data_IF_607230319507
#
_entry.id   IF_607230319507
#
_cell.length_a   1.000
_cell.length_b   1.000
_cell.length_c   1.000
_cell.angle_alpha   90.00
_cell.angle_beta   90.00
_cell.angle_gamma   90.00
#
_symmetry.space_group_name_H-M   'P 1'
#
loop_
_entity.id
_entity.type
_entity.pdbx_description
1 polymer ?
#
# COMPACT_ATOMS: atom_id res chain seq x y z
N UNK A 1 -2.64 -18.87 3.56
CA UNK A 1 -3.80 -19.09 3.29
C UNK A 1 -4.73 -20.02 2.58
N UNK A 2 -3.59 -20.44 1.73
CA UNK A 2 -4.21 -21.58 0.94
C UNK A 2 -4.43 -20.98 -0.60
N UNK A 3 -4.81 -19.94 -0.54
CA UNK A 3 -5.13 -19.37 -2.20
C UNK A 3 -4.27 -19.44 -2.90
N UNK A 4 -4.93 -19.98 -4.46
CA UNK A 4 -3.89 -20.04 -5.36
C UNK A 4 -3.46 -18.50 -6.00
N UNK A 5 -2.38 -17.83 -6.01
CA UNK A 5 -1.89 -16.16 -6.34
C UNK A 5 -2.30 -16.17 -7.87
N UNK A 6 -1.49 -17.13 -8.90
CA UNK A 6 -1.98 -17.22 -10.24
C UNK A 6 -3.52 -16.90 -10.56
N UNK A 7 -4.71 -17.50 -9.68
CA UNK A 7 -5.71 -17.32 -9.78
C UNK A 7 -6.71 -16.03 -9.43
N UNK A 8 -6.03 -15.74 -8.31
CA UNK A 8 -6.80 -14.72 -7.91
C UNK A 8 -6.03 -13.19 -7.46
N UNK A 9 -4.70 -12.94 -7.86
CA UNK A 9 -4.33 -12.00 -7.66
C UNK A 9 -4.56 -11.06 -8.94
N UNK A 10 -5.28 -10.04 -8.73
CA UNK A 10 -5.51 -8.77 -9.59
C UNK A 10 -4.74 -8.20 -9.78
N UNK A 11 -3.92 -7.81 -8.29
CA UNK A 11 -2.91 -6.43 -8.33
C UNK A 11 -2.55 -6.22 -7.10
N UNK A 12 -2.18 -5.54 -6.61
CA UNK A 12 -1.69 -4.83 -4.81
C UNK A 12 -2.39 -3.89 -4.87
N UNK A 13 -2.83 -3.04 -5.63
CA UNK A 13 -3.75 -1.76 -5.20
C UNK A 13 -5.38 -2.62 -4.63
N UNK A 14 -6.27 -3.72 -5.24
CA UNK A 14 -7.02 -3.87 -5.09
C UNK A 14 -6.95 -4.38 -3.42
N UNK A 15 -5.79 -4.99 -2.65
CA UNK A 15 -6.10 -5.45 -1.64
C UNK A 15 -5.57 -4.17 -0.35
N UNK A 16 -5.22 -3.33 -0.85
CA UNK A 16 -4.47 -2.24 -0.42
C UNK A 16 -5.91 -1.50 0.15
N UNK A 17 -6.71 -0.91 -1.00
CA UNK A 17 -7.95 -0.57 -0.86
C UNK A 17 -9.11 -1.25 -0.16
N UNK A 18 -9.14 -2.36 0.20
CA UNK A 18 -10.17 -3.05 0.80
C UNK A 18 -9.64 -2.87 2.19
N UNK A 19 -8.28 -3.36 2.44
CA UNK A 19 -7.53 -2.88 3.64
C UNK A 19 -8.07 -1.21 4.63
N UNK A 20 -7.95 -0.70 3.60
CA UNK A 20 -8.25 0.98 4.20
C UNK A 20 -9.98 1.24 4.36
N UNK A 21 -10.98 0.20 3.46
CA UNK A 21 -12.01 0.30 4.03
C UNK A 21 -12.47 0.82 2.31
N UNK A 22 -12.04 1.13 1.67
CA UNK A 22 -12.91 1.75 -0.08
C UNK A 22 -13.45 0.24 -0.11
N UNK A 23 -14.51 0.50 -0.46
CA UNK A 23 -15.64 -0.12 -1.40
C UNK A 23 -15.50 0.13 -2.76
N UNK A 24 -15.07 -0.88 -3.23
CA UNK A 24 -14.63 -1.10 -4.89
C UNK A 24 -16.14 -1.73 -5.25
N UNK A 25 -16.71 -0.88 -6.82
CA UNK A 25 -17.39 -1.74 -7.84
C UNK A 25 -16.78 -2.88 -7.91
N UNK A 26 -17.37 -3.82 -8.88
CA UNK A 26 -17.04 -4.73 -10.00
C UNK A 26 -16.16 -5.12 -10.97
N UNK A 27 -16.41 -3.46 -11.33
CA UNK A 27 -16.08 -2.94 -12.96
C UNK A 27 -14.58 -1.99 -12.14
N UNK A 28 -14.34 -1.34 -11.25
CA UNK A 28 -13.35 -0.45 -10.61
C UNK A 28 -12.38 -1.18 -10.83
N UNK A 29 -11.31 0.19 -10.93
CA UNK A 29 -9.74 -0.31 -11.05
C UNK A 29 -8.97 0.56 -10.16
N UNK A 30 -8.24 -0.10 -9.17
CA UNK A 30 -7.03 0.74 -8.23
C UNK A 30 -5.95 0.86 -8.63
N UNK A 31 -5.35 1.71 -8.63
CA UNK A 31 -3.74 2.36 -8.52
C UNK A 31 -3.26 2.63 -7.15
N UNK A 32 -2.34 1.86 -7.14
CA UNK A 32 -1.33 2.83 -6.01
C UNK A 32 -0.77 4.20 -6.31
N UNK A 33 -1.08 5.16 -5.63
CA UNK A 33 -0.91 6.58 -5.85
C UNK A 33 0.01 6.92 -4.90
N UNK A 34 1.47 6.83 -5.40
CA UNK A 34 2.99 7.16 -4.98
C UNK A 34 3.09 8.67 -5.22
N UNK A 35 3.31 9.43 -3.82
CA UNK A 35 4.12 10.92 -4.25
C UNK A 35 5.88 10.44 -4.09
N UNK A 36 5.97 11.16 -4.99
CA UNK A 36 7.39 11.20 -6.03
C UNK A 36 8.19 12.28 -5.94
N UNK A 37 9.50 12.14 -6.12
CA UNK A 37 9.96 13.61 -6.74
C UNK A 37 10.73 12.58 -7.54
N UNK A 38 10.65 13.69 -9.19
CA UNK A 38 11.39 13.12 -10.31
C UNK A 38 12.09 14.55 -10.84
N UNK A 39 13.49 15.04 -11.01
CA UNK A 39 14.49 15.58 -11.49
C UNK A 39 14.42 15.52 -12.68
N UNK A 40 13.83 16.74 -13.56
CA UNK A 40 14.18 17.23 -14.75
C UNK A 40 15.69 17.83 -14.81
N UNK A 41 16.20 16.83 -16.06
CA UNK A 41 17.43 17.94 -17.01
C UNK A 41 16.95 18.21 -18.32
N UNK A 42 18.21 18.19 -18.56
CA UNK A 42 17.77 19.19 -20.29
C UNK A 42 17.72 18.22 -21.45
N UNK A 43 17.60 16.78 -20.89
CA UNK A 43 17.15 15.40 -21.92
C UNK A 43 16.25 14.62 -21.63
N UNK A 44 15.70 14.73 -19.96
CA UNK A 44 15.32 13.28 -18.97
C UNK A 44 14.99 13.82 -18.20
N UNK A 45 13.46 13.16 -17.84
CA UNK A 45 13.17 13.14 -16.22
C UNK A 45 13.62 12.25 -15.53
N UNK A 46 14.13 12.19 -14.50
CA UNK A 46 14.65 10.70 -13.62
C UNK A 46 13.99 11.08 -12.29
N UNK A 47 13.89 9.31 -12.28
CA UNK A 47 13.42 8.98 -10.89
C UNK A 47 14.09 9.16 -9.62
N UNK A 48 14.08 10.07 -8.90
CA UNK A 48 15.16 10.78 -7.73
C UNK A 48 14.35 10.02 -6.50
N UNK A 49 13.58 9.90 -6.26
CA UNK A 49 13.11 9.31 -5.31
C UNK A 49 11.31 8.43 -4.86
N UNK A 50 11.20 7.73 -4.85
CA UNK A 50 9.86 6.58 -4.78
C UNK A 50 8.59 7.10 -3.81
N UNK A 51 9.60 7.79 -3.01
CA UNK A 51 8.93 7.96 -1.47
C UNK A 51 8.89 9.49 -1.39
N UNK A 52 9.12 10.12 -1.98
CA UNK A 52 9.25 12.22 -1.91
C UNK A 52 10.35 12.44 -0.27
N UNK A 53 10.99 11.12 0.01
CA UNK A 53 12.07 11.72 1.17
C UNK A 53 10.84 10.98 2.65
N UNK A 54 10.26 9.78 2.04
CA UNK A 54 9.45 9.22 3.32
C UNK A 54 8.63 10.12 3.58
N UNK A 55 7.92 10.75 2.81
CA UNK A 55 7.39 12.30 3.25
C UNK A 55 5.63 12.15 4.52
N UNK A 56 6.63 12.62 5.34
CA UNK A 56 5.42 12.65 7.12
C UNK A 56 3.74 12.69 6.24
N UNK A 57 2.83 11.96 7.08
CA UNK A 57 1.57 11.80 6.34
C UNK A 57 0.48 12.80 6.36
N UNK A 58 0.61 13.48 7.52
CA UNK A 58 -0.11 15.06 7.32
C UNK A 58 0.14 15.76 6.13
N UNK A 59 1.76 16.07 6.23
CA UNK A 59 2.01 16.83 4.42
C UNK A 59 1.78 16.09 3.57
N UNK A 60 1.50 14.94 3.52
CA UNK A 60 1.18 13.86 2.54
C UNK A 60 -0.49 14.38 2.23
N UNK A 61 -1.21 14.61 3.13
CA UNK A 61 -2.40 14.62 3.41
C UNK A 61 -2.57 16.07 2.71
N UNK A 62 -2.20 16.91 2.87
CA UNK A 62 -2.29 18.22 2.48
C UNK A 62 -2.20 18.23 0.83
N UNK A 63 -0.87 17.66 0.64
CA UNK A 63 -0.93 17.52 -0.93
C UNK A 63 -2.22 16.69 -1.45
N UNK A 64 -2.46 15.69 -1.20
CA UNK A 64 -3.24 14.83 -1.61
C UNK A 64 -4.62 15.45 -1.54
N UNK A 65 -5.18 16.10 -0.65
CA UNK A 65 -6.54 16.61 -0.25
C UNK A 65 -6.23 18.06 -1.47
N UNK A 66 -5.32 18.44 -1.62
CA UNK A 66 -5.48 19.63 -2.70
C UNK A 66 -5.48 19.19 -4.11
N UNK A 67 -5.06 18.00 -4.33
CA UNK A 67 -4.98 17.08 -5.78
C UNK A 67 -7.18 16.96 -5.95
N UNK A 68 -6.89 16.37 -4.87
CA UNK A 68 -8.89 15.92 -5.15
C UNK A 68 -9.45 17.07 -5.51
N UNK A 69 -9.15 18.10 -5.52
CA UNK A 69 -10.52 19.40 -6.01
C UNK A 69 -9.79 19.22 -7.54
N UNK A 70 -8.89 18.93 -8.30
CA UNK A 70 -8.76 18.41 -9.74
C UNK A 70 -8.82 17.19 -10.15
N UNK A 71 -8.61 16.12 -9.81
CA UNK A 71 -8.61 15.00 -10.12
C UNK A 71 -10.02 13.95 -9.77
N UNK A 72 -10.25 14.54 -8.40
CA UNK A 72 -11.64 13.64 -8.30
C UNK A 72 -12.56 14.53 -9.10
N UNK A 73 -13.60 13.06 -9.90
CA UNK A 73 -14.88 13.28 -10.64
C UNK A 73 -15.54 11.78 -10.30
N UNK A 74 -16.77 12.21 -11.11
CA UNK A 74 -17.26 10.94 -11.59
C UNK A 74 -16.73 9.07 -11.52
N UNK A 75 -15.53 9.69 -12.23
CA UNK A 75 -14.48 8.36 -12.90
C UNK A 75 -13.45 8.38 -12.00
N UNK A 76 -13.27 8.84 -11.29
CA UNK A 76 -11.75 9.24 -10.70
C UNK A 76 -11.89 9.57 -9.00
N UNK A 77 -11.67 8.93 -7.96
CA UNK A 77 -11.37 9.31 -6.75
C UNK A 77 -9.91 8.85 -6.35
N UNK A 78 -9.23 9.54 -5.38
CA UNK A 78 -7.92 10.00 -4.71
C UNK A 78 -8.66 9.36 -3.11
N UNK A 79 -7.94 8.92 -2.68
CA UNK A 79 -7.97 8.39 -0.90
C UNK A 79 -6.77 8.22 -0.57
N UNK A 80 -6.55 9.25 0.38
CA UNK A 80 -4.96 9.56 1.43
C UNK A 80 -4.45 8.64 2.12
N UNK A 81 -3.66 7.96 1.97
CA UNK A 81 -3.14 6.57 2.84
C UNK A 81 -2.33 7.10 3.68
N UNK A 82 -1.22 6.54 3.54
CA UNK A 82 -0.18 6.55 4.90
C UNK A 82 0.97 7.21 3.91
N UNK A 83 1.74 8.09 4.82
CA UNK A 83 3.25 8.84 3.93
C UNK A 83 2.77 8.86 2.52
N UNK A 84 3.74 8.54 1.57
CA UNK A 84 3.18 8.97 0.66
C UNK A 84 2.66 7.82 -0.49
N UNK A 85 2.12 6.72 0.56
CA UNK A 85 1.34 6.10 -0.68
C UNK A 85 0.00 6.02 -0.20
N UNK A 86 -0.22 5.98 -1.36
CA UNK A 86 -2.09 6.70 -1.51
C UNK A 86 -3.11 5.79 -2.65
N UNK A 87 -4.23 5.60 -2.75
CA UNK A 87 -5.02 5.47 -3.82
C UNK A 87 -5.73 5.99 -4.87
N UNK A 88 -5.84 5.62 -6.23
CA UNK A 88 -6.38 6.46 -7.00
C UNK A 88 -7.50 5.03 -7.54
N UNK A 89 -8.56 5.35 -7.28
CA UNK A 89 -9.78 4.50 -8.01
C UNK A 89 -10.19 5.12 -9.25
N UNK A 90 -10.38 4.45 -10.13
CA UNK A 90 -11.02 4.64 -11.50
C UNK A 90 -11.92 3.53 -11.48
N UNK A 91 -13.39 4.45 -11.60
CA UNK A 91 -14.73 3.75 -12.07
C UNK A 91 -15.03 3.40 -12.81
N UNK A 92 -14.19 3.99 -14.31
CA UNK A 92 -14.57 3.79 -15.89
C UNK A 92 -13.59 2.59 -15.89
N UNK A 93 -14.18 1.58 -16.76
CA UNK A 93 -13.43 0.34 -16.90
C UNK A 93 -12.17 0.55 -17.95
N UNK A 94 -11.14 0.71 -17.19
CA UNK A 94 -10.13 1.06 -18.22
C UNK A 94 -9.31 -0.48 -18.82
N UNK A 95 -9.19 -0.79 -19.33
CA UNK A 95 -8.43 -2.24 -20.04
C UNK A 95 -6.93 -2.19 -20.25
N UNK A 96 -6.74 -2.93 -19.86
CA UNK A 96 -5.15 -3.53 -20.51
C UNK A 96 -4.35 -2.05 -20.17
N UNK A 97 -3.83 -1.65 -18.98
CA UNK A 97 -2.64 -0.76 -18.47
C UNK A 97 -1.58 -1.93 -17.97
N UNK A 98 -0.45 -1.44 -18.25
CA UNK A 98 0.35 -1.86 -17.66
C UNK A 98 0.92 -0.97 -16.91
N UNK A 99 1.39 -0.84 -16.17
CA UNK A 99 2.37 0.05 -14.71
C UNK A 99 3.59 -0.60 -14.32
N UNK A 100 4.40 0.95 -14.31
CA UNK A 100 6.19 0.35 -13.31
C UNK A 100 5.92 0.40 -12.17
N UNK A 101 6.42 -0.31 -11.09
CA UNK A 101 6.20 0.30 -10.05
C UNK A 101 7.44 1.44 -10.07
N UNK A 102 7.36 2.25 -8.64
CA UNK A 102 8.24 3.74 -8.86
C UNK A 102 9.99 3.33 -7.98
N UNK A 103 10.09 2.57 -7.20
CA UNK A 103 10.66 1.68 -6.60
C UNK A 103 11.60 0.51 -7.48
N UNK A 104 11.39 0.09 -8.32
CA UNK A 104 12.20 -0.47 -9.73
C UNK A 104 12.85 0.41 -10.40
N UNK A 105 12.44 1.62 -10.58
CA UNK A 105 12.94 2.56 -12.18
C UNK A 105 14.20 3.94 -10.91
N UNK A 106 13.92 3.65 -9.67
CA UNK A 106 15.06 4.42 -9.36
C UNK A 106 16.51 5.23 -10.22
N UNK A 107 16.41 6.37 -10.34
CA UNK A 107 17.65 6.90 -11.03
C UNK A 107 17.61 6.61 -12.49
N UNK A 108 16.51 5.97 -13.00
CA UNK A 108 16.43 5.99 -14.13
C UNK A 108 15.62 7.10 -15.34
N UNK A 109 15.64 7.07 -16.37
CA UNK A 109 14.77 7.79 -16.68
C UNK A 109 13.33 7.04 -17.07
N UNK A 110 12.22 7.96 -16.47
CA UNK A 110 10.99 7.76 -16.41
C UNK A 110 10.32 7.18 -18.28
N UNK A 111 10.81 7.90 -18.69
CA UNK A 111 10.16 8.00 -20.34
C UNK A 111 9.51 6.36 -20.62
N UNK A 112 10.56 5.53 -20.53
CA UNK A 112 9.94 4.68 -21.05
C UNK A 112 9.22 3.58 -19.90
N UNK A 113 8.71 4.17 -19.11
CA UNK A 113 7.91 2.87 -17.73
C UNK A 113 6.97 4.21 -17.50
N UNK A 114 6.21 4.97 -18.13
CA UNK A 114 4.89 5.78 -18.54
C UNK A 114 4.22 4.69 -17.71
N UNK A 115 2.66 4.48 -17.56
CA UNK A 115 1.60 3.79 -18.07
C UNK A 115 1.75 3.25 -19.31
N UNK A 116 1.47 2.15 -20.05
CA UNK A 116 1.52 1.87 -21.37
C UNK A 116 0.12 1.23 -21.29
N UNK A 117 -0.02 0.42 -22.93
CA UNK A 117 -1.38 0.06 -23.30
C UNK A 117 -2.77 0.86 -23.71
N UNK A 118 -3.56 0.05 -24.14
CA UNK A 118 -4.55 0.77 -24.81
C UNK A 118 -5.29 2.25 -24.45
N UNK A 119 -5.46 2.21 -22.91
CA UNK A 119 -6.35 3.31 -22.44
C UNK A 119 -5.25 4.30 -21.23
N UNK A 120 -4.35 3.87 -21.52
CA UNK A 120 -3.44 4.76 -20.66
C UNK A 120 -3.23 6.22 -20.81
N UNK A 121 -3.87 6.50 -21.42
CA UNK A 121 -3.57 8.30 -21.97
C UNK A 121 -4.80 9.08 -20.63
N UNK A 122 -5.50 8.85 -20.16
CA UNK A 122 -5.98 9.06 -19.06
C UNK A 122 -5.68 9.11 -18.06
N UNK A 123 -4.75 7.97 -17.57
CA UNK A 123 -4.04 7.88 -16.41
C UNK A 123 -2.48 8.67 -16.69
N UNK A 124 -1.79 8.94 -17.51
CA UNK A 124 -1.01 9.98 -18.14
C UNK A 124 -1.36 11.16 -17.84
N UNK A 125 -2.61 11.72 -18.16
CA UNK A 125 -3.10 12.66 -18.10
C UNK A 125 -2.97 13.23 -16.63
N UNK A 126 -3.95 12.60 -15.69
CA UNK A 126 -3.94 12.95 -14.54
C UNK A 126 -2.93 13.30 -14.04
N UNK A 127 -1.55 12.03 -14.20
CA UNK A 127 -0.03 12.63 -13.53
C UNK A 127 0.77 13.67 -13.99
N UNK A 128 0.10 13.90 -15.12
CA UNK A 128 0.22 15.25 -15.76
C UNK A 128 0.08 16.51 -15.23
N UNK A 129 -1.67 16.20 -15.02
CA UNK A 129 -2.16 17.69 -14.02
C UNK A 129 -1.71 17.58 -12.35
N UNK A 130 -1.62 16.09 -11.86
CA UNK A 130 -0.93 16.08 -10.72
C UNK A 130 0.31 16.67 -10.75
N UNK A 131 1.52 16.81 -11.11
CA UNK A 131 2.69 17.51 -11.53
C UNK A 131 2.38 18.78 -11.90
N UNK A 132 1.67 19.28 -12.42
CA UNK A 132 0.97 20.75 -12.71
C UNK A 132 0.45 21.41 -11.16
N UNK A 133 -0.17 20.59 -10.73
CA UNK A 133 -0.95 20.89 -9.32
C UNK A 133 -0.40 20.98 -7.79
N UNK A 134 0.86 19.94 -8.16
CA UNK A 134 2.21 19.47 -7.27
C UNK A 134 2.84 21.50 -7.22
N UNK A 135 3.22 21.74 -8.06
CA UNK A 135 3.98 23.09 -9.03
C UNK A 135 2.90 24.32 -8.10
N UNK A 136 1.87 24.11 -8.52
CA UNK A 136 0.82 25.41 -8.09
C UNK A 136 0.74 25.39 -6.46
N UNK A 137 0.44 24.25 -5.47
CA UNK A 137 0.50 23.69 -4.48
C UNK A 137 1.82 24.52 -3.51
N UNK A 138 3.10 24.00 -4.31
CA UNK A 138 4.42 24.68 -3.86
C UNK A 138 4.27 26.11 -3.59
N UNK A 139 3.62 26.48 -4.59
CA UNK A 139 4.07 28.39 -4.96
C UNK A 139 3.17 29.06 -3.87
N UNK A 140 2.16 27.86 -2.97
CA UNK A 140 0.46 28.87 -2.52
C UNK A 140 1.29 28.45 -1.26
N UNK A 141 1.22 27.24 -0.75
CA UNK A 141 2.29 27.03 0.58
C UNK A 141 3.45 27.11 0.27
N UNK A 142 4.03 28.35 0.96
CA UNK A 142 5.82 27.94 1.12
C UNK A 142 6.50 27.24 2.02
N UNK A 143 5.91 26.88 3.23
CA UNK A 143 6.29 25.65 3.75
C UNK A 143 6.42 24.27 3.13
N UNK A 144 5.86 23.87 2.10
CA UNK A 144 6.04 22.90 0.94
C UNK A 144 7.69 23.05 0.24
N UNK A 145 8.01 24.35 -0.15
CA UNK A 145 9.08 24.66 -1.31
C UNK A 145 10.23 23.60 -1.01
N UNK A 146 11.10 23.46 -0.35
CA UNK A 146 11.96 22.13 0.28
C UNK A 146 11.31 21.03 0.33
N UNK A 147 9.89 20.62 -0.02
CA UNK A 147 9.62 18.93 0.18
C UNK A 147 10.21 18.41 -1.04
N UNK A 148 10.46 17.52 -0.99
CA UNK A 148 11.45 16.79 -2.11
C UNK A 148 9.82 15.48 -2.58
N UNK A 149 8.97 16.85 -3.23
CA UNK A 149 7.61 15.89 -4.01
C UNK A 149 7.52 16.78 -5.15
N UNK A 150 7.60 16.07 -6.23
CA UNK A 150 7.46 17.03 -7.41
C UNK A 150 5.67 16.33 -8.94
N UNK A 151 5.78 14.92 -8.10
CA UNK A 151 4.58 14.41 -9.01
C UNK A 151 4.15 13.02 -8.06
N UNK A 152 2.99 12.29 -8.46
CA UNK A 152 2.48 11.32 -8.65
C UNK A 152 2.91 10.64 -9.29
N UNK A 153 2.92 9.18 -8.75
CA UNK A 153 3.12 7.75 -9.97
C UNK A 153 1.80 7.01 -10.24
N UNK A 154 1.13 6.30 -10.43
CA UNK A 154 0.22 5.53 -10.45
C UNK A 154 0.91 4.10 -11.06
N UNK A 155 0.92 3.28 -10.30
CA UNK A 155 1.19 2.06 -10.02
C UNK A 155 0.27 0.68 -9.47
N UNK A 156 0.61 -0.30 -10.04
CA UNK A 156 0.06 -1.74 -9.37
C UNK A 156 -1.12 -1.99 -9.46
N UNK A 157 -1.86 -1.46 -10.75
CA UNK A 157 -3.40 -1.61 -10.74
C UNK A 157 -3.83 -2.75 -11.09
N UNK A 158 -4.74 -2.78 -10.68
CA UNK A 158 -5.97 -4.33 -10.60
C UNK A 158 -7.32 -4.12 -10.42
N UNK A 159 -8.35 -5.32 -10.41
CA UNK A 159 -9.37 -5.11 -10.26
C UNK A 159 -9.84 -5.61 -8.73
N UNK A 160 -11.26 -5.57 -8.21
CA UNK A 160 -11.23 -6.50 -6.94
C UNK A 160 -11.30 -7.62 -6.94
N UNK A 161 -10.43 -7.49 -5.83
CA UNK A 161 -9.65 -9.05 -5.49
C UNK A 161 -10.82 -9.61 -4.80
N UNK A 162 -11.51 -10.87 -5.81
CA UNK A 162 -12.82 -11.51 -4.97
C UNK A 162 -11.73 -12.90 -4.61
N UNK A 163 -11.69 -13.09 -3.04
CA UNK A 163 -11.54 -14.66 -2.78
C UNK A 163 -12.69 -15.57 -2.51
N UNK A 164 -12.71 -16.57 -2.54
CA UNK A 164 -13.74 -17.62 -1.79
C UNK A 164 -13.59 -17.63 -0.19
N UNK A 165 -14.63 -17.38 0.38
CA UNK A 165 -14.48 -17.30 2.11
C UNK A 165 -13.52 -18.43 3.23
N UNK A 166 -12.53 -17.76 3.80
CA UNK A 166 -12.02 -18.62 4.51
C UNK A 166 -12.59 -19.93 5.43
N UNK A 167 -13.33 -20.01 5.96
CA UNK A 167 -14.29 -20.45 6.63
C UNK A 167 -15.03 -21.51 5.49
N UNK A 168 -15.32 -21.29 4.68
CA UNK A 168 -15.86 -21.92 3.71
C UNK A 168 -15.50 -23.02 3.52
N UNK A 169 -13.83 -23.06 3.18
CA UNK A 169 -12.85 -23.85 2.36
C UNK A 169 -11.99 -24.36 2.87
N UNK A 170 -12.07 -23.92 4.54
CA UNK A 170 -11.13 -24.55 5.83
C UNK A 170 -11.74 -24.95 6.57
N UNK A 171 -13.28 -24.66 6.53
CA UNK A 171 -13.86 -25.18 8.12
C UNK A 171 -13.96 -24.77 9.44
N UNK A 172 -12.96 -23.52 9.36
CA UNK A 172 -12.53 -22.89 10.40
C UNK A 172 -12.49 -21.62 10.53
N UNK A 173 -12.16 -20.74 11.08
CA UNK A 173 -12.89 -19.27 11.50
C UNK A 173 -11.21 -18.75 12.21
N UNK A 174 -10.99 -17.63 11.76
CA UNK A 174 -9.77 -17.09 11.73
C UNK A 174 -9.75 -15.85 11.62
N UNK A 175 -8.40 -15.01 11.87
CA UNK A 175 -8.08 -13.98 11.87
C UNK A 175 -6.62 -13.64 11.61
N UNK A 176 -6.10 -12.54 11.11
CA UNK A 176 -5.14 -11.90 10.98
C UNK A 176 -4.76 -10.54 11.78
N UNK A 177 -3.40 -10.57 12.17
CA UNK A 177 -2.61 -9.48 12.85
C UNK A 177 -1.70 -9.31 11.91
N UNK A 178 -1.77 -7.69 11.34
CA UNK A 178 -0.43 -7.15 10.48
C UNK A 178 -0.27 -5.60 10.60
N UNK A 179 0.57 -5.31 10.63
CA UNK A 179 1.03 -3.75 10.19
C UNK A 179 1.00 -3.38 8.90
N UNK A 180 1.22 -4.41 7.95
CA UNK A 180 1.56 -4.34 6.39
C UNK A 180 -0.57 -4.09 5.94
N UNK A 181 -0.90 -3.05 5.35
CA UNK A 181 -1.87 -3.08 4.49
C UNK A 181 -2.34 -4.02 3.92
N UNK A 182 -1.41 -4.61 2.99
CA UNK A 182 -1.77 -5.36 1.70
C UNK A 182 -1.78 -6.74 2.28
N UNK A 183 -1.16 -7.58 3.42
CA UNK A 183 -1.39 -8.73 4.46
C UNK A 183 -2.93 -8.05 5.14
N UNK A 184 -3.36 -7.08 5.82
CA UNK A 184 -4.56 -7.08 6.45
C UNK A 184 -5.66 -7.21 4.79
N UNK A 185 -5.06 -6.64 3.80
CA UNK A 185 -6.48 -6.45 2.26
C UNK A 185 -6.63 -8.29 1.62
N UNK A 186 -5.84 -9.10 2.25
CA UNK A 186 -5.45 -10.25 1.75
C UNK A 186 -7.16 -11.00 3.25
N UNK A 187 -6.70 -10.21 4.25
CA UNK A 187 -7.04 -11.12 5.66
C UNK A 187 -9.09 -10.92 5.12
N UNK A 188 -9.01 -9.73 4.97
CA UNK A 188 -10.50 -9.27 4.88
C UNK A 188 -10.85 -9.13 3.17
N UNK A 189 -10.66 -10.13 2.13
CA UNK A 189 -11.06 -10.24 1.03
C UNK A 189 -10.74 -11.80 1.65
N UNK A 190 -10.56 -12.30 2.04
CA UNK A 190 -10.45 -14.06 2.55
C UNK A 190 -11.60 -13.65 3.78
N UNK A 191 -12.08 -12.94 3.93
CA UNK A 191 -13.34 -12.88 5.41
C UNK A 191 -12.67 -13.65 6.49
N UNK A 192 -11.45 -13.31 6.90
CA UNK A 192 -11.31 -13.42 8.43
C UNK A 192 -10.91 -11.68 9.11
N UNK A 193 -11.16 -12.33 10.61
CA UNK A 193 -11.21 -10.98 11.38
C UNK A 193 -9.86 -10.47 11.45
N UNK A 194 -9.46 -9.15 11.06
CA UNK A 194 -8.75 -7.91 10.53
C UNK A 194 -8.30 -7.79 12.10
N UNK A 195 -7.37 -7.94 13.06
CA UNK A 195 -6.99 -7.37 14.23
C UNK A 195 -6.22 -5.89 14.32
N UNK A 196 -6.18 -4.99 14.44
CA UNK A 196 -5.77 -4.04 14.36
C UNK A 196 -4.67 -3.94 16.01
N UNK A 197 -3.65 -3.35 16.28
CA UNK A 197 -3.07 -3.46 17.22
C UNK A 197 -1.91 -1.91 17.04
N UNK A 198 -2.60 -1.37 18.39
CA UNK A 198 -1.74 0.21 18.99
C UNK A 198 -0.51 -0.39 18.95
N UNK A 199 0.81 0.63 17.61
CA UNK A 199 1.91 0.32 17.39
C UNK A 199 2.36 -0.59 16.64
N UNK A 200 1.32 -1.57 15.88
CA UNK A 200 2.09 -2.01 15.45
C UNK A 200 2.42 -1.31 14.33
N UNK A 201 3.93 -1.14 13.94
CA UNK A 201 4.78 0.17 13.10
C UNK A 201 5.29 -0.82 11.39
N UNK A 202 5.22 -2.10 11.94
CA UNK A 202 6.19 -3.05 11.04
C UNK A 202 7.42 -3.12 10.40
N UNK A 203 8.34 -2.43 11.78
CA UNK A 203 9.38 -1.96 11.77
C UNK A 203 10.21 -2.88 12.94
N UNK A 204 11.04 -2.47 13.48
CA UNK A 204 11.87 -3.11 14.92
C UNK A 204 11.51 -2.44 15.76
N UNK A 205 10.55 -1.27 15.82
CA UNK A 205 10.04 -0.90 16.93
C UNK A 205 8.74 -1.23 17.01
N UNK A 206 7.87 -2.11 16.29
CA UNK A 206 6.61 -2.71 16.02
C UNK A 206 6.26 -3.04 17.63
N UNK A 207 4.97 -3.29 18.03
CA UNK A 207 4.53 -3.23 19.17
C UNK A 207 4.29 -4.81 19.40
N UNK A 208 5.33 -5.85 19.50
CA UNK A 208 5.42 -6.86 19.41
C UNK A 208 4.18 -8.06 20.27
N UNK A 209 4.60 -7.16 21.74
CA UNK A 209 3.36 -7.62 23.12
C UNK A 209 2.32 -7.74 23.15
N UNK A 210 1.79 -7.04 22.31
CA UNK A 210 0.03 -5.79 22.02
C UNK A 210 0.12 -7.27 20.50
N UNK A 211 0.88 -7.64 19.64
CA UNK A 211 0.21 -8.72 19.07
C UNK A 211 -0.10 -9.74 19.00
N UNK A 212 1.01 -10.03 20.09
CA UNK A 212 0.95 -11.66 20.72
C UNK A 212 -0.29 -11.58 21.31
N UNK A 213 -0.25 -10.76 22.37
CA UNK A 213 -1.96 -10.51 23.42
C UNK A 213 -2.96 -10.85 22.28
N UNK A 214 -3.13 -9.65 21.23
CA UNK A 214 -4.20 -9.38 20.74
C UNK A 214 -4.43 -10.84 20.18
N UNK A 215 -3.53 -11.67 19.57
CA UNK A 215 -3.45 -13.10 19.28
C UNK A 215 -4.06 -14.17 19.93
N UNK A 216 -3.99 -14.18 21.29
CA UNK A 216 -4.43 -14.86 22.53
C UNK A 216 -5.41 -14.98 22.56
N UNK A 217 -5.78 -13.33 22.46
CA UNK A 217 -7.38 -13.25 22.52
C UNK A 217 -8.22 -13.94 21.39
N UNK A 218 -7.88 -13.66 20.44
CA UNK A 218 -8.04 -14.12 19.08
C UNK A 218 -8.61 -15.30 18.77
N UNK A 219 -7.31 -16.47 19.65
CA UNK A 219 -7.31 -17.75 19.45
C UNK A 219 -8.52 -18.15 20.72
N UNK A 220 -8.94 -17.76 21.59
CA UNK A 220 -10.23 -17.79 22.28
C UNK A 220 -11.46 -18.24 21.57
N UNK A 221 -11.60 -17.31 20.55
CA UNK A 221 -13.15 -17.23 19.67
C UNK A 221 -13.04 -17.65 18.69
N UNK A 222 -11.39 -17.66 17.96
CA UNK A 222 -11.17 -18.56 16.57
C UNK A 222 -10.09 -19.59 16.53
N UNK A 223 -10.55 -20.24 15.42
CA UNK A 223 -9.46 -21.45 15.38
C UNK A 223 -8.10 -21.32 15.19
N UNK A 224 -8.16 -20.11 14.43
CA UNK A 224 -6.56 -20.09 13.35
C UNK A 224 -6.38 -18.60 13.43
N UNK A 225 -4.89 -18.46 13.23
CA UNK A 225 -4.62 -16.65 13.32
C UNK A 225 -3.35 -16.48 12.59
N UNK A 226 -3.94 -15.90 11.78
CA UNK A 226 -2.47 -15.29 10.99
C UNK A 226 -1.89 -13.88 11.49
N UNK A 227 -0.28 -14.70 12.07
CA UNK A 227 0.27 -13.01 12.82
C UNK A 227 1.54 -12.82 12.27
N UNK A 228 1.49 -11.21 11.92
CA UNK A 228 2.39 -10.76 10.47
C UNK A 228 3.58 -9.78 11.44
N UNK A 229 4.42 -10.60 11.07
CA UNK A 229 5.84 -9.67 11.61
C UNK A 229 6.77 -9.40 10.24
N UNK A 230 6.41 -7.77 10.38
CA UNK A 230 7.37 -7.24 8.82
C UNK A 230 8.90 -7.21 8.95
N UNK A 231 9.15 -6.58 9.97
CA UNK A 231 10.49 -6.33 10.30
C UNK A 231 11.88 -6.82 9.83
N UNK A 232 11.32 -7.95 9.51
CA UNK A 232 12.89 -9.03 8.77
C UNK A 232 13.06 -8.50 7.26
N UNK A 233 12.13 -8.25 6.57
CA UNK A 233 11.48 -7.75 5.15
C UNK A 233 12.29 -6.44 4.85
N UNK A 234 11.52 -5.32 5.74
CA UNK A 234 12.04 -4.44 5.88
C UNK A 234 13.93 -3.86 6.10
N UNK A 235 14.11 -4.91 6.90
CA UNK A 235 15.56 -4.84 7.23
C UNK A 235 16.63 -5.83 6.39
N UNK A 236 15.80 -6.62 5.68
CA UNK A 236 16.53 -6.94 4.39
C UNK A 236 16.92 -5.99 3.00
N UNK A 237 15.81 -5.16 2.58
CA UNK A 237 15.40 -4.29 1.71
C UNK A 237 16.96 -2.95 2.30
N UNK A 238 17.00 -2.81 3.68
CA UNK A 238 18.49 -2.16 3.86
C UNK A 238 19.69 -2.24 3.61
N UNK A 239 19.88 -3.56 3.57
CA UNK A 239 21.00 -4.15 3.23
C UNK A 239 21.75 -4.52 4.20
N UNK A 240 21.40 -3.96 6.13
CA UNK A 240 22.31 -4.37 6.79
C UNK A 240 21.87 -5.38 8.00
N UNK A 241 22.78 -6.22 7.50
CA UNK A 241 22.94 -7.58 8.34
C UNK A 241 22.79 -6.96 9.63
N UNK A 242 23.41 -6.27 10.45
CA UNK A 242 23.32 -6.04 11.60
C UNK A 242 21.50 -5.82 12.64
N UNK A 243 21.39 -5.24 11.58
CA UNK A 243 20.04 -4.96 11.76
C UNK A 243 18.83 -6.09 12.01
N UNK A 244 19.67 -7.15 10.98
CA UNK A 244 18.41 -8.61 11.12
C UNK A 244 18.33 -9.56 12.13
N UNK A 245 19.22 -9.35 12.96
CA UNK A 245 19.49 -10.44 14.04
C UNK A 245 18.69 -9.83 15.40
N UNK A 246 18.56 -8.59 15.48
CA UNK A 246 17.50 -7.94 16.68
C UNK A 246 15.76 -8.47 16.23
N UNK A 247 15.86 -8.12 14.73
CA UNK A 247 14.51 -8.36 14.76
C UNK A 247 13.90 -9.92 14.67
N UNK A 248 15.36 -11.03 14.53
CA UNK A 248 14.67 -12.42 15.02
C UNK A 248 14.76 -12.59 17.02
N UNK A 249 15.46 -11.76 17.66
CA UNK A 249 15.67 -11.55 18.70
C UNK A 249 15.23 -11.36 19.78
N UNK A 250 14.14 -10.26 19.03
CA UNK A 250 12.65 -10.00 19.97
C UNK A 250 11.68 -10.96 20.11
N UNK A 251 11.98 -11.93 19.28
CA UNK A 251 10.83 -13.33 19.13
C UNK A 251 11.44 -14.01 20.52
N UNK A 252 11.91 -13.74 21.54
CA UNK A 252 12.11 -15.19 23.07
C UNK A 252 10.27 -15.46 23.27
N UNK A 253 10.54 -17.15 22.32
CA UNK A 253 9.34 -18.04 22.38
C UNK A 253 9.16 -18.49 23.75
N UNK A 254 8.50 -17.49 24.43
CA UNK A 254 7.44 -18.32 25.63
C UNK A 254 6.37 -19.62 24.92
N UNK A 255 6.93 -20.43 24.74
CA UNK A 255 5.55 -21.81 24.78
C UNK A 255 4.48 -21.61 25.63
N UNK A 256 3.60 -20.69 25.40
CA UNK A 256 2.35 -20.78 26.09
C UNK A 256 1.58 -22.22 25.93
N UNK A 257 1.77 -23.07 27.03
CA UNK A 257 1.11 -24.07 26.44
C UNK A 257 -0.58 -24.29 27.05
N UNK A 258 -1.07 -24.30 26.21
CA UNK A 258 -3.11 -24.37 26.05
C UNK A 258 -3.10 -25.35 27.63
N UNK A 259 -4.20 -25.08 28.21
CA UNK A 259 -4.54 -26.57 29.41
C UNK A 259 -4.99 -26.88 28.11
N UNK A 260 -5.22 -28.40 28.08
CA UNK A 260 -5.70 -29.23 27.02
C UNK A 260 -7.90 -29.33 27.20
N UNK A 261 -7.96 -29.28 26.53
CA UNK A 261 -9.43 -29.51 26.25
C UNK A 261 -9.72 -30.68 25.36
#
# INVERSE_FOLDING_TARGET
MGYNPVKFFTGRSPLEAESIGIDLGENDITFRCNLVNIVNNDKSSIMEDYSAGHIKTEKAHMIINYLKKFIDSNNHVLYPGVSYRHILVSRSPVNQIETTPPHDILEKNIDKFLPSGADNSEIISIMKEANKRIKDFKEEFSKFKNERVSDIWLWGEGKKTILPNFEQINGVKGSVISAVDLVKGIGKCAGLDVINVTGATGYLDTNYAGKVEAGIQSLIKNDFLMLHIEAPDETGHEGDFQKKDPGYRGFGFKSVKTPNR
#
